data_IF_727794794993
#
_entry.id   IF_727794794993
#
_cell.length_a   1.000
_cell.length_b   1.000
_cell.length_c   1.000
_cell.angle_alpha   90.00
_cell.angle_beta   90.00
_cell.angle_gamma   90.00
#
_symmetry.space_group_name_H-M   'P 1'
#
loop_
_entity.id
_entity.type
_entity.pdbx_description
1 polymer ?
#
# COMPACT_ATOMS: atom_id res chain seq x y z
N UNK A 1 17.30 -9.22 -14.96
CA UNK A 1 15.57 -9.67 -14.47
C UNK A 1 14.65 -8.31 -13.71
N UNK A 2 13.80 -7.79 -13.87
CA UNK A 2 13.48 -7.02 -13.02
C UNK A 2 12.40 -7.84 -12.02
N UNK A 3 12.74 -8.09 -10.58
CA UNK A 3 11.77 -8.45 -9.67
C UNK A 3 10.85 -7.59 -9.19
N UNK A 4 9.56 -8.36 -8.48
CA UNK A 4 8.33 -7.49 -7.88
C UNK A 4 8.99 -6.81 -7.00
N UNK A 5 10.20 -6.83 -6.48
CA UNK A 5 10.51 -6.00 -5.23
C UNK A 5 11.37 -4.71 -5.84
N UNK A 6 11.82 -5.00 -6.81
CA UNK A 6 12.46 -3.73 -7.80
C UNK A 6 11.57 -2.93 -8.34
N UNK A 7 10.47 -3.44 -8.82
CA UNK A 7 9.38 -2.58 -9.40
C UNK A 7 8.63 -1.74 -8.34
N UNK A 8 8.38 -2.33 -7.08
CA UNK A 8 7.92 -1.89 -5.74
C UNK A 8 9.00 -0.65 -5.20
N UNK A 9 10.38 -1.30 -4.99
CA UNK A 9 11.07 -0.12 -4.90
C UNK A 9 11.10 1.22 -5.51
N UNK A 10 10.76 0.74 -6.80
CA UNK A 10 10.83 1.90 -8.14
C UNK A 10 9.77 2.76 -7.71
N UNK A 11 8.61 2.22 -7.65
CA UNK A 11 6.98 2.95 -7.62
C UNK A 11 7.21 4.02 -6.15
N UNK A 12 7.61 3.19 -5.00
CA UNK A 12 7.93 4.23 -3.67
C UNK A 12 8.91 5.32 -3.69
N UNK A 13 9.95 4.93 -4.85
CA UNK A 13 11.17 6.25 -5.17
C UNK A 13 10.16 7.29 -6.01
N UNK A 14 9.08 7.01 -6.66
CA UNK A 14 8.27 7.77 -7.53
C UNK A 14 6.98 8.66 -6.95
N UNK A 15 7.05 8.41 -5.44
CA UNK A 15 5.92 8.37 -5.06
C UNK A 15 4.39 7.83 -5.04
N UNK A 16 4.34 6.61 -6.13
CA UNK A 16 3.41 6.30 -6.87
C UNK A 16 2.66 5.52 -6.19
N UNK A 17 2.13 5.77 -4.81
CA UNK A 17 1.77 5.00 -3.76
C UNK A 17 0.46 4.22 -3.95
N UNK A 18 0.05 4.00 -4.95
CA UNK A 18 -1.52 3.41 -5.25
C UNK A 18 -0.63 2.18 -5.92
N UNK A 19 -0.21 2.47 -7.09
CA UNK A 19 0.84 0.96 -7.77
C UNK A 19 1.57 0.36 -6.46
N UNK A 20 2.42 0.93 -5.95
CA UNK A 20 3.21 0.19 -4.97
C UNK A 20 2.32 -0.73 -3.70
N UNK A 21 1.47 -0.33 -3.55
CA UNK A 21 0.19 -1.19 -2.68
C UNK A 21 -0.57 -2.14 -3.32
N UNK A 22 -0.36 -1.70 -4.55
CA UNK A 22 -0.97 -2.59 -5.69
C UNK A 22 -0.51 -3.77 -5.46
N UNK A 23 1.53 -3.91 -6.31
CA UNK A 23 2.24 -4.79 -6.42
C UNK A 23 2.72 -5.64 -4.80
N UNK A 24 2.69 -4.57 -3.67
CA UNK A 24 2.45 -5.08 -2.24
C UNK A 24 1.38 -6.11 -2.45
N UNK A 25 0.37 -5.20 -2.51
CA UNK A 25 -0.82 -6.93 -1.93
C UNK A 25 -0.80 -7.91 -3.02
N UNK A 26 -0.09 -8.35 -3.47
CA UNK A 26 0.29 -9.41 -4.80
C UNK A 26 1.33 -10.02 -4.21
N UNK A 27 1.77 -9.56 -2.68
CA UNK A 27 3.17 -10.41 -2.15
C UNK A 27 2.14 -11.78 -1.06
N UNK A 28 2.77 -13.52 -1.06
CA UNK A 28 2.34 -13.88 -0.37
C UNK A 28 2.49 -14.03 1.08
N UNK A 29 3.33 -12.85 1.20
CA UNK A 29 4.30 -12.35 2.60
C UNK A 29 3.76 -11.28 3.49
N UNK A 30 2.81 -10.94 3.33
CA UNK A 30 2.23 -9.64 3.64
C UNK A 30 2.05 -9.51 5.81
N UNK A 31 1.61 -10.87 5.96
CA UNK A 31 1.16 -10.69 7.62
C UNK A 31 1.08 -9.64 8.21
N UNK A 32 0.77 -9.08 9.53
CA UNK A 32 -0.29 -8.69 10.01
C UNK A 32 -0.41 -6.78 9.17
N UNK A 33 0.53 -6.54 8.28
CA UNK A 33 0.67 -5.56 7.35
C UNK A 33 -0.27 -5.41 6.32
N UNK A 34 -0.93 -6.61 5.81
CA UNK A 34 -1.79 -7.06 4.87
C UNK A 34 -3.15 -6.78 4.97
N UNK A 35 -3.39 -6.44 6.08
CA UNK A 35 -4.57 -5.45 6.03
C UNK A 35 -4.83 -3.87 5.77
N UNK A 36 -3.77 -3.27 6.35
CA UNK A 36 -3.05 -2.11 6.11
C UNK A 36 -2.97 -1.58 4.72
N UNK A 37 -2.42 -2.59 4.08
CA UNK A 37 -2.06 -2.22 2.61
C UNK A 37 -3.15 -2.63 1.78
N UNK A 38 -3.97 -3.52 1.90
CA UNK A 38 -5.12 -3.65 0.95
C UNK A 38 -6.11 -2.49 1.42
N UNK A 39 -6.34 -2.13 2.69
CA UNK A 39 -7.48 -1.04 2.85
C UNK A 39 -6.81 0.06 2.24
N UNK A 40 -5.74 0.07 2.30
CA UNK A 40 -5.15 1.75 1.52
C UNK A 40 -5.30 1.66 0.36
N UNK A 41 -4.70 0.50 -0.26
CA UNK A 41 -5.10 -0.04 -1.83
C UNK A 41 -6.69 0.60 -2.54
N UNK A 42 -7.35 0.20 -1.72
CA UNK A 42 -9.10 -0.16 -1.50
C UNK A 42 -9.24 1.77 -1.81
N UNK A 43 -8.63 2.23 -0.80
CA UNK A 43 -8.69 3.66 -0.67
C UNK A 43 -8.38 4.22 -1.56
N UNK A 44 -7.47 4.45 -2.76
CA UNK A 44 -7.36 4.60 -3.81
C UNK A 44 -7.94 4.48 -5.12
N UNK A 45 -8.50 3.07 -4.85
CA UNK A 45 -8.83 2.78 -6.19
C UNK A 45 -10.80 3.02 -5.68
N UNK A 46 -11.39 2.69 -5.03
CA UNK A 46 -12.74 2.91 -4.17
C UNK A 46 -12.87 4.28 -3.02
N UNK A 47 -12.79 5.10 -3.17
CA UNK A 47 -12.69 6.27 -2.09
C UNK A 47 -13.80 6.17 -1.39
N UNK A 48 -14.96 6.59 -2.60
CA UNK A 48 -16.40 6.70 -2.24
C UNK A 48 -17.03 5.77 -1.39
N UNK A 49 -16.25 4.32 -1.62
CA UNK A 49 -17.56 3.51 -0.99
C UNK A 49 -16.92 4.05 0.67
N UNK A 50 -15.43 3.54 0.88
CA UNK A 50 -14.96 4.05 2.49
C UNK A 50 -15.66 4.98 2.79
N UNK A 51 -16.21 6.16 1.83
CA UNK A 51 -16.02 7.58 2.32
C UNK A 51 -17.36 7.42 2.91
N UNK A 52 -18.42 6.41 2.24
CA UNK A 52 -19.81 6.59 2.40
C UNK A 52 -20.27 5.13 3.67
N UNK A 53 -19.29 4.40 4.44
CA UNK A 53 -18.83 3.65 5.45
C UNK A 53 -17.99 4.64 6.70
N UNK A 54 -18.04 5.33 6.30
CA UNK A 54 -17.75 6.66 7.56
C UNK A 54 -16.42 6.56 7.50
N UNK A 55 -15.44 6.23 6.83
CA UNK A 55 -13.75 6.38 6.55
C UNK A 55 -13.15 7.24 6.23
N UNK A 56 -12.35 7.32 7.30
CA UNK A 56 -11.19 8.70 6.45
C UNK A 56 -10.29 7.97 5.53
N UNK A 57 -10.05 8.37 4.14
CA UNK A 57 -9.56 7.58 3.14
C UNK A 57 -8.25 8.46 3.19
N UNK A 58 -7.83 9.79 3.53
CA UNK A 58 -6.53 10.05 3.66
C UNK A 58 -6.35 9.19 4.84
N UNK A 59 -6.92 9.05 6.14
CA UNK A 59 -6.42 8.18 6.83
C UNK A 59 -5.75 6.91 6.56
N UNK A 60 -6.81 6.17 5.64
CA UNK A 60 -6.66 4.92 4.98
C UNK A 60 -5.35 4.40 4.10
N UNK A 61 -5.14 5.71 3.32
CA UNK A 61 -4.20 5.78 2.18
C UNK A 61 -2.63 5.82 3.41
N UNK A 62 -2.86 6.54 4.16
CA UNK A 62 -1.42 7.04 4.92
C UNK A 62 -1.01 5.58 5.79
N UNK A 63 -2.06 5.17 6.57
CA UNK A 63 -1.83 3.80 6.98
C UNK A 63 -1.18 2.68 6.43
N UNK A 64 -1.84 2.61 4.81
CA UNK A 64 -1.38 2.02 3.81
C UNK A 64 0.06 2.11 3.83
N UNK A 65 0.61 3.43 3.61
CA UNK A 65 2.18 3.90 2.96
C UNK A 65 2.68 3.46 4.78
N UNK A 66 2.24 3.67 5.43
CA UNK A 66 3.16 3.47 7.17
C UNK A 66 3.39 1.97 6.98
N UNK A 67 2.68 0.70 6.38
CA UNK A 67 2.42 -0.19 6.50
C UNK A 67 3.88 -0.65 5.24
N UNK A 68 3.50 -0.20 4.38
CA UNK A 68 4.16 -0.12 3.41
C UNK A 68 5.87 -0.15 3.61
N UNK A 69 6.16 1.37 3.95
CA UNK A 69 7.47 1.96 4.50
C UNK A 69 7.99 1.09 5.35
N UNK A 70 7.41 0.40 6.97
CA UNK A 70 7.24 -0.15 7.81
C UNK A 70 8.32 -1.40 7.26
N UNK A 71 7.82 -2.16 6.32
CA UNK A 71 7.55 -3.39 5.76
C UNK A 71 9.28 -3.64 4.49
N UNK A 72 9.16 -2.49 4.02
CA UNK A 72 10.13 -2.66 2.84
C UNK A 72 11.00 -1.62 2.87
N UNK A 73 11.21 -0.37 3.49
CA UNK A 73 12.18 0.88 3.82
C UNK A 73 13.04 0.87 5.06
N UNK A 74 12.27 0.25 6.43
CA UNK A 74 12.88 -0.22 7.39
C UNK A 74 13.68 -1.60 7.75
N UNK A 75 13.85 -2.47 6.13
CA UNK A 75 14.89 -3.57 6.30
C UNK A 75 16.26 -2.71 5.70
N UNK A 76 17.00 -1.84 5.72
CA UNK A 76 18.04 -0.85 5.58
C UNK A 76 18.81 -1.26 6.28
#
# INVERSE_FOLDING_TARGET
METKLSKLKKLMAKDDWKRALSIASKFPRLGEHKSDIQRGHQAYVNPRSYEQLGFDITELQDKGRKALIARYVKTG
#
